data_IF_779086551976
#
_entry.id   IF_779086551976
#
_cell.length_a   1.000
_cell.length_b   1.000
_cell.length_c   1.000
_cell.angle_alpha   90.00
_cell.angle_beta   90.00
_cell.angle_gamma   90.00
#
_symmetry.space_group_name_H-M   'P 1'
#
loop_
_entity.id
_entity.type
_entity.pdbx_description
1 polymer ?
#
# COMPACT_ATOMS: atom_id res chain seq x y z
N UNK A 1 -17.54 17.08 8.51
CA UNK A 1 -16.17 16.40 9.64
C UNK A 1 -15.49 15.62 8.87
N UNK A 2 -14.56 16.12 7.78
CA UNK A 2 -13.40 15.64 7.67
C UNK A 2 -11.85 16.58 7.98
N UNK A 3 -11.06 15.79 8.15
CA UNK A 3 -10.03 15.71 9.00
C UNK A 3 -9.16 16.42 8.39
N UNK A 4 -9.08 16.31 7.35
CA UNK A 4 -7.83 16.29 6.24
C UNK A 4 -6.29 15.69 6.27
N UNK A 5 -6.07 15.32 7.83
CA UNK A 5 -5.54 14.60 8.09
C UNK A 5 -4.85 13.07 7.63
N UNK A 6 -3.70 12.74 7.69
CA UNK A 6 -3.19 11.39 6.42
C UNK A 6 -3.18 10.10 8.31
N UNK A 7 -4.07 9.32 7.66
CA UNK A 7 -3.78 7.95 8.20
C UNK A 7 -1.95 7.80 8.77
N UNK A 8 -1.27 7.67 8.12
CA UNK A 8 -0.27 7.48 7.96
C UNK A 8 0.88 8.60 9.48
N UNK A 9 -0.29 9.35 9.30
CA UNK A 9 0.43 10.85 10.21
C UNK A 9 0.12 10.53 11.47
N UNK A 10 -0.98 10.34 11.69
CA UNK A 10 -2.21 9.86 13.23
C UNK A 10 -1.65 8.71 13.56
N UNK A 11 -1.26 7.32 12.85
CA UNK A 11 -0.46 5.83 13.58
C UNK A 11 0.72 6.69 13.51
N UNK A 12 1.70 7.44 13.17
CA UNK A 12 3.42 8.12 13.56
C UNK A 12 2.63 8.49 15.29
N UNK A 13 2.14 9.21 15.17
CA UNK A 13 1.48 10.35 16.31
C UNK A 13 1.03 9.77 17.31
N UNK A 14 0.36 8.43 17.08
CA UNK A 14 0.13 7.24 18.11
C UNK A 14 0.98 6.40 18.66
N UNK A 15 2.39 5.61 17.90
CA UNK A 15 2.53 5.05 17.79
C UNK A 15 4.05 5.88 18.68
N UNK A 16 4.28 6.87 18.53
CA UNK A 16 4.85 7.89 19.80
C UNK A 16 4.30 7.94 20.74
N UNK A 17 3.11 7.77 21.21
CA UNK A 17 2.86 7.18 22.45
C UNK A 17 2.41 5.83 22.98
N UNK A 18 3.46 4.86 22.53
CA UNK A 18 3.02 3.51 22.70
C UNK A 18 1.40 2.78 22.12
N UNK A 19 0.98 3.20 21.01
CA UNK A 19 -0.38 2.76 21.13
C UNK A 19 -0.31 2.77 19.29
N UNK A 20 -0.32 1.47 18.93
CA UNK A 20 -0.52 0.76 17.92
C UNK A 20 -1.81 0.84 16.91
N UNK A 21 -1.97 0.94 15.77
CA UNK A 21 -3.27 0.36 14.85
C UNK A 21 -2.94 -0.92 14.17
N UNK A 22 -3.82 -1.17 13.68
CA UNK A 22 -3.94 -2.59 12.85
C UNK A 22 -3.29 -1.78 11.76
N UNK A 23 -3.85 -0.65 11.29
CA UNK A 23 -3.76 -0.60 9.81
C UNK A 23 -4.20 0.86 9.55
N UNK A 24 -3.42 1.74 9.11
CA UNK A 24 -3.05 2.95 8.49
C UNK A 24 -2.91 3.58 6.95
N UNK A 25 -3.79 3.75 6.33
CA UNK A 25 -3.57 4.55 4.98
C UNK A 25 -3.62 6.25 4.88
N UNK A 26 -3.54 6.40 3.72
CA UNK A 26 -3.21 8.14 3.40
C UNK A 26 -5.01 8.51 4.28
N UNK A 27 -6.17 7.93 4.11
CA UNK A 27 -7.22 7.96 4.09
C UNK A 27 -8.57 7.40 5.41
N UNK A 28 -7.76 6.29 6.04
CA UNK A 28 -8.31 5.50 7.13
C UNK A 28 -7.30 5.20 7.82
N UNK A 29 -7.67 5.14 9.28
CA UNK A 29 -6.99 4.28 10.12
C UNK A 29 -7.91 3.09 10.96
N UNK A 30 -7.85 2.10 11.19
CA UNK A 30 -8.49 1.08 11.66
C UNK A 30 -7.86 0.57 13.00
N UNK A 31 -8.06 0.18 14.13
CA UNK A 31 -7.82 -0.51 15.04
C UNK A 31 -8.75 -1.96 15.73
N UNK A 32 -7.74 -2.67 15.77
CA UNK A 32 -8.79 -4.39 16.24
C UNK A 32 -9.22 -4.06 17.31
N UNK A 33 -10.55 -4.05 17.86
CA UNK A 33 -11.14 -4.62 18.79
C UNK A 33 -11.22 -6.32 19.23
N UNK A 34 -10.76 -6.52 20.45
CA UNK A 34 -11.00 -7.96 20.54
C UNK A 34 -11.96 -8.41 22.14
N UNK A 35 -12.09 -9.70 22.62
CA UNK A 35 -12.46 -9.77 23.66
C UNK A 35 -11.52 -9.51 24.85
N UNK A 36 -10.46 -9.68 24.62
CA UNK A 36 -9.73 -8.95 26.02
C UNK A 36 -10.15 -7.20 25.87
N UNK A 37 -10.32 -6.45 25.33
CA UNK A 37 -10.28 -4.93 25.32
C UNK A 37 -11.83 -4.69 26.35
N UNK A 38 -11.52 -3.53 27.11
CA UNK A 38 -12.84 -2.95 28.04
C UNK A 38 -12.80 -1.77 27.87
N UNK A 39 -13.73 -1.36 28.70
CA UNK A 39 -14.11 -0.41 28.41
C UNK A 39 -13.49 0.88 28.65
N UNK A 40 -12.43 0.65 29.29
CA UNK A 40 -11.23 1.43 30.18
C UNK A 40 -10.04 1.75 29.07
N UNK A 41 -9.98 0.09 28.14
CA UNK A 41 -8.99 0.65 27.27
C UNK A 41 -9.39 1.63 25.67
N UNK A 42 -11.04 1.47 25.63
CA UNK A 42 -11.54 2.61 24.73
C UNK A 42 -11.34 3.92 25.11
N UNK A 43 -11.35 3.88 26.56
CA UNK A 43 -11.41 5.41 26.84
C UNK A 43 -9.55 5.98 27.03
N UNK A 44 -8.63 5.11 27.20
CA UNK A 44 -7.58 5.52 27.30
C UNK A 44 -7.17 5.96 25.71
N UNK A 45 -7.51 5.06 24.84
CA UNK A 45 -7.23 5.55 23.19
C UNK A 45 -8.08 6.82 23.12
N UNK A 46 -8.99 6.94 23.40
CA UNK A 46 -9.94 8.32 23.13
C UNK A 46 -9.61 8.95 24.02
N UNK A 47 -8.55 9.29 24.44
CA UNK A 47 -7.80 10.44 25.40
C UNK A 47 -6.50 10.57 24.52
N UNK A 48 -5.84 9.86 24.08
CA UNK A 48 -4.94 9.82 23.24
C UNK A 48 -5.07 10.29 21.55
N UNK A 49 -5.84 9.73 21.39
CA UNK A 49 -6.50 10.43 19.92
C UNK A 49 -7.31 11.56 19.72
N UNK A 50 -8.55 11.84 20.90
CA UNK A 50 -9.00 12.86 20.62
C UNK A 50 -7.68 14.30 20.03
N UNK A 51 -6.58 14.56 21.09
CA UNK A 51 -5.74 15.48 20.97
C UNK A 51 -5.12 15.39 19.49
N UNK A 52 -4.63 14.59 19.34
CA UNK A 52 -3.62 14.00 18.11
C UNK A 52 -4.50 14.07 17.04
N UNK A 53 -5.40 13.71 16.96
CA UNK A 53 -6.69 14.20 15.59
C UNK A 53 -6.68 15.50 15.43
N UNK A 54 -7.13 16.43 16.87
CA UNK A 54 -7.31 18.15 16.45
C UNK A 54 -6.05 18.79 16.00
N UNK A 55 -4.89 18.04 16.82
CA UNK A 55 -3.60 18.88 16.63
C UNK A 55 -2.75 18.76 15.07
N UNK A 56 -3.55 17.26 14.58
CA UNK A 56 -3.07 17.14 13.02
C UNK A 56 -4.41 17.48 12.01
N UNK A 57 -4.98 18.40 12.09
CA UNK A 57 -6.10 18.43 11.51
C UNK A 57 -5.38 19.63 10.20
N UNK A 58 -6.01 19.73 8.70
CA UNK A 58 -5.80 19.93 7.63
C UNK A 58 -6.55 20.61 7.00
N UNK A 59 -6.44 21.29 5.89
CA UNK A 59 -7.26 21.13 4.57
C UNK A 59 -7.55 19.81 4.33
N UNK A 60 -9.25 20.36 3.74
CA UNK A 60 -9.76 19.00 3.24
C UNK A 60 -9.04 18.38 2.47
N UNK A 61 -8.74 17.54 1.52
CA UNK A 61 -8.83 16.98 0.31
C UNK A 61 -9.38 15.85 -0.19
N UNK A 62 -9.50 15.71 -0.86
CA UNK A 62 -10.16 14.60 -1.94
C UNK A 62 -9.83 12.69 -1.59
N UNK A 63 -10.35 12.22 -1.13
CA UNK A 63 -10.02 11.05 -0.95
C UNK A 63 -9.21 10.15 -2.29
N UNK A 64 -8.32 9.03 -1.59
CA UNK A 64 -7.50 8.67 -3.03
C UNK A 64 -7.81 7.31 -2.87
N UNK A 65 -8.41 6.38 -4.45
CA UNK A 65 -8.51 5.32 -4.57
C UNK A 65 -7.52 4.62 -4.25
N UNK A 66 -6.96 3.59 -3.22
CA UNK A 66 -5.86 2.95 -3.71
C UNK A 66 -5.73 2.43 -4.91
N UNK A 67 -4.26 2.26 -5.30
CA UNK A 67 -4.38 1.36 -6.81
C UNK A 67 -4.91 0.37 -6.95
N UNK A 68 -4.84 -0.77 -5.93
CA UNK A 68 -5.29 -2.48 -6.00
C UNK A 68 -6.58 -2.42 -6.38
N UNK A 69 -7.69 -1.10 -6.09
CA UNK A 69 -8.93 -0.87 -6.56
C UNK A 69 -9.33 -0.25 -7.96
N UNK A 70 -8.10 0.28 -8.59
CA UNK A 70 -8.35 0.73 -9.51
C UNK A 70 -7.76 0.51 -11.06
N UNK A 71 -6.85 -0.72 -10.82
CA UNK A 71 -6.44 -1.13 -12.31
C UNK A 71 -7.17 -2.67 -12.15
N UNK A 72 -6.88 -2.65 -13.44
CA UNK A 72 -7.78 -4.12 -14.31
C UNK A 72 -6.77 -4.52 -14.24
N UNK A 73 -6.20 -5.77 -14.18
CA UNK A 73 -4.76 -6.77 -14.22
C UNK A 73 -5.52 -7.03 -15.70
N UNK A 74 -4.19 -7.07 -16.59
CA UNK A 74 -4.27 -7.89 -17.95
C UNK A 74 -3.13 -9.38 -17.62
N UNK A 75 -3.46 -10.43 -17.55
CA UNK A 75 -2.93 -11.76 -17.74
C UNK A 75 -2.57 -12.02 -19.21
N UNK A 76 -1.69 -12.25 -19.18
CA UNK A 76 -0.46 -12.63 -20.14
C UNK A 76 -0.59 -14.03 -20.23
N UNK A 77 -0.26 -14.68 -19.52
CA UNK A 77 0.04 -15.92 -18.99
C UNK A 77 -0.46 -16.29 -17.36
N UNK A 78 -0.55 -17.64 -17.44
CA UNK A 78 -0.53 -18.51 -16.18
C UNK A 78 0.59 -18.16 -14.92
N UNK A 79 -0.05 -17.97 -13.69
CA UNK A 79 1.12 -17.77 -12.63
C UNK A 79 1.80 -19.00 -12.66
N UNK A 80 1.28 -20.36 -12.42
CA UNK A 80 2.08 -21.39 -13.02
C UNK A 80 3.66 -20.87 -14.32
N UNK A 81 2.88 -20.49 -15.50
CA UNK A 81 3.79 -20.26 -16.64
C UNK A 81 4.84 -19.42 -16.17
N UNK A 82 4.47 -18.42 -15.28
CA UNK A 82 5.42 -17.06 -15.11
C UNK A 82 6.39 -17.61 -13.58
N UNK A 83 5.85 -18.40 -12.91
CA UNK A 83 6.48 -18.96 -11.48
C UNK A 83 7.91 -19.90 -12.69
N UNK A 84 7.85 -20.65 -13.49
CA UNK A 84 8.67 -21.69 -13.86
C UNK A 84 9.14 -20.74 -15.18
N UNK A 85 9.27 -19.61 -15.41
CA UNK A 85 10.03 -18.88 -16.66
C UNK A 85 11.18 -18.16 -16.14
N UNK A 86 12.17 -18.45 -17.27
CA UNK A 86 13.11 -17.32 -16.71
C UNK A 86 13.18 -15.96 -16.62
N UNK A 87 13.82 -15.81 -16.18
CA UNK A 87 13.52 -14.14 -15.69
C UNK A 87 14.76 -13.09 -15.63
N UNK A 88 14.65 -11.72 -15.69
CA UNK A 88 15.60 -11.01 -15.70
C UNK A 88 14.85 -9.58 -14.51
N UNK A 89 16.13 -8.82 -14.12
CA UNK A 89 15.59 -8.13 -13.82
C UNK A 89 16.17 -6.91 -14.89
N UNK A 90 14.80 -5.47 -15.17
CA UNK A 90 15.07 -4.93 -15.87
C UNK A 90 14.73 -3.16 -15.46
N UNK A 91 15.30 -2.10 -15.82
CA UNK A 91 14.84 -0.27 -15.23
C UNK A 91 13.32 -0.36 -15.54
N UNK A 92 12.81 0.29 -14.81
CA UNK A 92 11.73 0.63 -14.32
C UNK A 92 10.66 1.49 -15.76
N UNK A 93 11.88 2.16 -16.66
CA UNK A 93 11.90 2.55 -17.83
C UNK A 93 11.29 1.30 -19.03
N UNK A 94 11.85 0.60 -18.49
CA UNK A 94 11.88 -1.12 -19.78
C UNK A 94 10.87 -2.04 -19.12
N UNK A 95 10.57 -1.91 -18.35
CA UNK A 95 9.19 -2.75 -17.75
C UNK A 95 7.96 -2.76 -17.92
N UNK A 96 7.87 -1.22 -18.51
CA UNK A 96 6.38 -1.40 -19.26
C UNK A 96 5.94 -2.24 -20.49
N UNK A 97 5.22 -2.77 -20.36
CA UNK A 97 4.80 -4.12 -21.90
C UNK A 97 5.35 -5.17 -21.09
N UNK A 98 6.10 -5.46 -20.19
CA UNK A 98 6.70 -6.47 -20.03
C UNK A 98 5.83 -7.46 -18.84
N UNK A 99 6.34 -8.73 -18.71
CA UNK A 99 4.77 -9.82 -17.69
C UNK A 99 5.86 -9.52 -16.60
N UNK A 100 4.96 -9.59 -15.62
CA UNK A 100 5.81 -9.46 -14.19
C UNK A 100 6.25 -11.14 -13.60
N UNK A 101 6.98 -11.22 -13.19
CA UNK A 101 7.98 -12.20 -12.23
C UNK A 101 7.58 -12.32 -11.30
N UNK A 102 6.87 -11.07 -10.67
CA UNK A 102 6.83 -10.76 -9.31
C UNK A 102 5.26 -10.34 -8.67
N UNK A 103 4.93 -11.00 -7.65
CA UNK A 103 3.35 -10.01 -7.17
C UNK A 103 4.11 -8.94 -6.20
N UNK A 104 3.33 -8.06 -6.57
CA UNK A 104 3.65 -6.41 -6.27
C UNK A 104 2.55 -6.24 -5.75
N UNK A 105 2.49 -5.56 -4.17
CA UNK A 105 1.15 -5.12 -3.83
C UNK A 105 1.51 -4.29 -2.49
N UNK A 106 0.84 -2.78 -2.74
CA UNK A 106 1.37 -1.42 -2.03
C UNK A 106 0.50 -1.89 -0.43
N UNK A 107 1.34 -1.89 0.46
CA UNK A 107 0.86 -2.01 2.15
C UNK A 107 0.47 -0.73 2.82
N UNK A 108 -0.01 -0.58 3.81
CA UNK A 108 -1.83 -1.08 3.31
C UNK A 108 -2.33 -0.59 2.16
N UNK A 109 -3.71 -2.08 1.62
CA UNK A 109 -4.44 -2.67 2.21
C UNK A 109 -3.53 -4.24 2.09
N UNK A 110 -2.21 -4.04 1.47
CA UNK A 110 -1.53 -5.39 1.08
C UNK A 110 -2.39 -6.11 0.09
N UNK A 111 -2.99 -5.47 -1.23
CA UNK A 111 -4.13 -6.48 -1.71
C UNK A 111 -3.00 -6.37 -2.91
N UNK A 112 -2.79 -7.02 -3.80
CA UNK A 112 -1.18 -7.48 -5.25
C UNK A 112 -2.04 -6.25 -6.18
N UNK A 113 -1.55 -5.29 -6.94
CA UNK A 113 -1.70 -4.81 -7.65
C UNK A 113 -0.95 -5.65 -9.60
N UNK A 114 -0.16 -6.22 -8.67
CA UNK A 114 0.18 -7.07 -10.16
C UNK A 114 0.52 -8.37 -9.23
N UNK A 115 -0.04 -9.65 -10.13
CA UNK A 115 0.53 -10.69 -9.74
C UNK A 115 1.45 -10.95 -10.60
N UNK A 116 2.20 -12.65 -10.27
CA UNK A 116 3.49 -13.10 -11.78
C UNK A 116 2.37 -13.47 -12.96
N UNK A 117 2.77 -13.01 -14.64
CA UNK A 117 1.95 -13.79 -15.42
C UNK A 117 1.60 -12.61 -15.74
N UNK A 118 1.04 -11.34 -14.99
CA UNK A 118 0.12 -10.16 -15.60
C UNK A 118 1.00 -9.15 -16.33
N UNK A 119 0.63 -8.40 -17.28
CA UNK A 119 1.13 -7.18 -18.01
C UNK A 119 1.51 -6.19 -17.14
N UNK A 120 3.03 -5.95 -16.95
CA UNK A 120 3.11 -4.27 -16.39
C UNK A 120 3.07 -2.93 -17.16
N UNK A 121 1.18 -2.58 -17.15
CA UNK A 121 1.15 -1.38 -17.80
C UNK A 121 1.58 -0.21 -17.61
N UNK A 122 1.66 0.80 -18.39
CA UNK A 122 2.01 1.66 -18.09
C UNK A 122 1.58 2.69 -16.66
N UNK A 123 -0.04 2.36 -16.39
CA UNK A 123 -0.46 2.87 -15.57
C UNK A 123 0.02 2.37 -14.17
N UNK A 124 0.19 0.72 -13.87
CA UNK A 124 0.41 0.28 -12.86
C UNK A 124 1.92 0.35 -12.27
N UNK A 125 2.48 0.85 -13.45
CA UNK A 125 4.31 1.27 -13.03
C UNK A 125 4.22 2.44 -12.55
N UNK A 126 3.62 3.16 -13.42
CA UNK A 126 3.63 4.94 -12.69
C UNK A 126 2.97 5.10 -11.38
N UNK A 127 1.70 4.39 -11.46
CA UNK A 127 0.81 4.37 -10.12
C UNK A 127 1.23 3.52 -9.00
N UNK A 128 2.41 2.73 -9.27
CA UNK A 128 3.12 2.01 -7.63
C UNK A 128 4.47 3.07 -7.14
N UNK A 129 5.57 3.83 -8.59
CA UNK A 129 5.57 4.92 -7.97
C UNK A 129 5.26 5.86 -7.15
N UNK A 130 4.20 6.44 -7.51
CA UNK A 130 3.34 7.39 -6.60
C UNK A 130 3.26 7.36 -5.21
N UNK A 131 2.95 5.87 -5.61
CA UNK A 131 2.29 5.22 -3.73
C UNK A 131 3.32 5.15 -3.06
N UNK A 132 4.25 4.28 -3.85
CA UNK A 132 5.47 4.42 -3.02
C UNK A 132 6.09 5.79 -2.56
N UNK A 133 6.08 6.88 -3.87
CA UNK A 133 6.34 8.63 -3.33
C UNK A 133 5.22 8.70 -1.96
N UNK A 134 4.25 8.79 -1.98
CA UNK A 134 3.66 9.36 -0.95
C UNK A 134 3.45 8.38 0.34
N UNK A 135 4.60 7.49 0.84
CA UNK A 135 5.15 6.87 1.77
C UNK A 135 4.89 5.69 2.15
N UNK A 136 3.80 4.45 0.97
CA UNK A 136 3.17 3.40 1.28
C UNK A 136 4.31 2.51 0.82
N UNK A 137 3.92 1.29 1.84
CA UNK A 137 5.75 0.12 2.07
C UNK A 137 4.58 -0.53 0.50
N UNK A 138 6.09 -0.86 -0.19
CA UNK A 138 5.95 -1.71 -1.66
C UNK A 138 6.25 -3.23 -0.86
N UNK A 139 5.15 -4.12 -0.95
CA UNK A 139 5.78 -5.51 -0.68
C UNK A 139 5.48 -6.68 -2.03
N UNK A 140 6.78 -7.69 -1.68
CA UNK A 140 6.56 -9.03 -2.76
C UNK A 140 7.51 -8.48 -3.33
N UNK A 141 7.18 -7.24 -4.23
CA UNK A 141 8.74 -6.95 -5.45
C UNK A 141 9.90 -7.39 -5.00
N UNK A 142 10.42 -7.74 -6.06
CA UNK A 142 12.30 -8.34 -5.50
C UNK A 142 12.58 -7.33 -5.24
N UNK A 143 12.48 -5.91 -5.86
CA UNK A 143 13.13 -4.74 -5.41
C UNK A 143 12.24 -3.91 -4.92
N UNK A 144 12.08 -3.53 -3.96
CA UNK A 144 10.39 -2.64 -3.02
C UNK A 144 11.16 -1.31 -3.75
N UNK A 145 11.71 -0.57 -3.90
CA UNK A 145 12.39 0.62 -4.28
C UNK A 145 11.50 0.65 -5.51
N UNK A 146 11.26 -0.37 -6.46
CA UNK A 146 10.51 -0.01 -7.84
C UNK A 146 11.64 0.72 -8.46
N UNK A 147 12.97 0.63 -8.56
CA UNK A 147 13.88 1.23 -9.54
C UNK A 147 14.22 -0.12 -10.78
N UNK A 148 14.03 -1.41 -10.17
CA UNK A 148 14.05 -2.41 -11.13
C UNK A 148 12.66 -3.13 -11.13
N UNK A 149 12.16 -3.88 -11.90
CA UNK A 149 11.05 -5.31 -12.21
C UNK A 149 11.76 -6.30 -12.33
N UNK A 150 11.43 -7.25 -11.90
CA UNK A 150 11.77 -9.01 -12.47
C UNK A 150 10.65 -9.37 -13.51
N UNK A 151 11.17 -9.36 -14.37
CA UNK A 151 10.22 -9.35 -15.36
C UNK A 151 10.50 -11.12 -16.24
N UNK A 152 9.47 -12.18 -17.07
CA UNK A 152 9.97 -12.55 -17.63
C UNK A 152 11.27 -12.63 -18.72
N UNK A 153 11.98 -13.25 -19.07
CA UNK A 153 12.63 -12.84 -20.84
C UNK A 153 12.06 -13.84 -21.64
N UNK A 154 12.41 -12.20 -22.82
CA UNK A 154 11.50 -12.38 -23.93
C UNK A 154 12.25 -13.87 -24.73
#
# INVERSE_FOLDING_TARGET
>A
NQLGASGVEIENALQAQMIRVEMADNDTIVFLATLVDSAHDFNQLATALIPILKSQQKAVRATATSLSWSVVPEVAISMRQAYFAETEMVTADKAVGRISADLIAPYPPGVAVVAPGELLTKVIVEGLAMTMAAGVRIAYATDPTLMRYRVIKS
#
